data_IF_771250888799
#
_entry.id   IF_771250888799
#
_cell.length_a   1.000
_cell.length_b   1.000
_cell.length_c   1.000
_cell.angle_alpha   90.00
_cell.angle_beta   90.00
_cell.angle_gamma   90.00
#
_symmetry.space_group_name_H-M   'P 1'
#
loop_
_entity.id
_entity.type
_entity.pdbx_description
1 polymer ?
#
# COMPACT_ATOMS: atom_id res chain seq x y z
N UNK A 1 -31.87 -1.08 27.30
CA UNK A 1 -30.52 -1.49 26.54
C UNK A 1 -31.36 -2.87 26.10
N UNK A 2 -31.05 -2.81 24.68
CA UNK A 2 -31.65 -4.48 24.48
C UNK A 2 -30.02 -5.19 24.08
N UNK A 3 -30.24 -5.51 25.57
CA UNK A 3 -29.22 -6.97 25.12
C UNK A 3 -30.07 -8.36 24.56
N UNK A 4 -29.43 -8.74 23.99
CA UNK A 4 -30.09 -10.45 23.49
C UNK A 4 -29.62 -11.68 24.54
N UNK A 5 -28.56 -11.04 25.42
CA UNK A 5 -28.18 -12.62 25.92
C UNK A 5 -28.15 -11.56 27.55
N UNK A 6 -29.12 -12.50 28.80
CA UNK A 6 -28.99 -12.16 30.10
C UNK A 6 -29.64 -13.10 30.82
N UNK A 7 -30.83 -14.08 30.16
CA UNK A 7 -30.96 -15.16 31.54
C UNK A 7 -30.44 -16.23 32.74
N UNK A 8 -29.34 -15.74 33.06
CA UNK A 8 -27.58 -15.89 34.01
C UNK A 8 -28.10 -14.72 34.77
N UNK A 9 -28.06 -13.92 34.23
CA UNK A 9 -27.65 -12.65 35.06
C UNK A 9 -28.38 -12.15 36.06
N UNK A 10 -28.33 -11.50 37.51
CA UNK A 10 -29.34 -10.97 38.26
C UNK A 10 -29.38 -9.76 38.38
N UNK A 11 -28.49 -8.89 38.05
CA UNK A 11 -28.41 -7.64 38.00
C UNK A 11 -28.25 -7.21 36.81
N UNK A 12 -28.32 -5.24 36.21
CA UNK A 12 -28.59 -4.84 35.41
C UNK A 12 -26.68 -4.92 35.15
N UNK A 13 -26.16 -4.64 33.81
CA UNK A 13 -24.51 -4.54 33.77
C UNK A 13 -24.45 -2.62 34.09
N UNK A 14 -23.35 -2.33 34.77
CA UNK A 14 -23.01 -1.24 34.55
C UNK A 14 -22.79 -0.68 33.21
N UNK A 15 -23.50 0.66 33.61
CA UNK A 15 -23.42 1.69 32.01
C UNK A 15 -21.66 1.49 31.87
N UNK A 16 -20.90 1.86 31.76
CA UNK A 16 -19.17 1.86 31.84
C UNK A 16 -18.69 0.52 31.53
N UNK A 17 -19.13 -0.57 31.94
CA UNK A 17 -18.79 -1.69 32.08
C UNK A 17 -19.66 -1.60 30.51
N UNK A 18 -20.53 -1.52 30.01
CA UNK A 18 -21.19 -1.61 28.89
C UNK A 18 -20.55 -0.97 27.22
N UNK A 19 -20.63 0.98 28.11
CA UNK A 19 -19.79 1.79 27.06
C UNK A 19 -18.16 1.36 26.52
N UNK A 20 -17.66 0.76 27.49
CA UNK A 20 -16.46 0.10 27.28
C UNK A 20 -16.18 -0.95 26.60
N UNK A 21 -17.08 -1.81 26.60
CA UNK A 21 -17.47 -3.21 25.70
C UNK A 21 -17.72 -2.63 24.75
N UNK A 22 -18.25 -1.87 24.22
CA UNK A 22 -19.33 -1.52 23.20
C UNK A 22 -18.13 -1.61 21.93
N UNK A 23 -18.84 -2.02 20.61
CA UNK A 23 -17.70 -1.85 19.55
C UNK A 23 -18.45 -1.23 18.11
N UNK A 24 -20.31 -1.21 18.66
CA UNK A 24 -20.93 0.00 17.63
C UNK A 24 -19.73 1.28 16.76
N UNK A 25 -19.03 1.61 17.34
CA UNK A 25 -18.86 2.90 17.19
C UNK A 25 -17.70 2.94 15.60
N UNK A 26 -16.88 1.78 15.87
CA UNK A 26 -15.87 1.40 14.56
C UNK A 26 -16.87 0.17 14.12
N UNK A 27 -16.82 -0.97 14.70
CA UNK A 27 -17.44 -2.08 13.55
C UNK A 27 -18.67 -1.91 12.99
N UNK A 28 -19.37 -0.79 12.75
CA UNK A 28 -20.18 -0.05 12.01
C UNK A 28 -19.41 0.01 10.38
N UNK A 29 -18.37 0.11 10.32
CA UNK A 29 -17.84 -0.07 9.19
C UNK A 29 -17.54 -1.01 7.93
N UNK A 30 -18.15 -2.22 8.75
CA UNK A 30 -18.35 -3.67 8.03
C UNK A 30 -19.65 -4.07 7.83
N UNK A 31 -21.22 -3.30 8.25
CA UNK A 31 -22.46 -3.19 8.31
C UNK A 31 -22.50 -4.23 7.20
N UNK A 32 -22.01 -4.15 6.02
CA UNK A 32 -22.51 -4.30 4.63
C UNK A 32 -21.86 -6.12 4.32
N UNK A 33 -20.95 -6.06 5.24
CA UNK A 33 -20.33 -7.40 5.31
C UNK A 33 -21.10 -8.40 6.04
N UNK A 34 -21.59 -7.85 7.37
CA UNK A 34 -21.83 -8.85 8.70
C UNK A 34 -23.47 -8.98 7.77
N UNK A 35 -23.99 -8.14 7.05
CA UNK A 35 -24.87 -8.39 6.22
C UNK A 35 -25.52 -9.39 5.06
N UNK A 36 -24.21 -9.07 4.14
CA UNK A 36 -23.95 -10.09 3.38
C UNK A 36 -23.36 -11.63 4.19
N UNK A 37 -22.45 -12.10 4.82
CA UNK A 37 -22.53 -12.76 5.61
C UNK A 37 -23.71 -13.48 5.87
N UNK A 38 -24.73 -12.75 6.67
CA UNK A 38 -26.05 -12.54 7.16
C UNK A 38 -26.88 -13.85 6.08
N UNK A 39 -27.16 -12.74 4.86
CA UNK A 39 -27.52 -14.09 3.65
C UNK A 39 -27.48 -15.20 3.27
N UNK A 40 -25.73 -15.42 3.16
CA UNK A 40 -25.56 -16.59 2.87
C UNK A 40 -25.56 -17.55 3.64
N UNK A 41 -25.73 -16.96 5.15
CA UNK A 41 -25.99 -17.92 6.65
C UNK A 41 -27.58 -18.28 5.89
N UNK A 42 -28.52 -17.75 6.01
CA UNK A 42 -29.67 -17.83 6.09
C UNK A 42 -30.09 -18.83 4.88
N UNK A 43 -29.65 -18.38 3.60
CA UNK A 43 -29.72 -19.30 2.16
C UNK A 43 -28.90 -20.71 2.25
N UNK A 44 -28.30 -20.77 3.14
CA UNK A 44 -27.72 -22.50 3.72
C UNK A 44 -28.42 -22.92 4.50
N UNK A 45 -28.84 -22.19 5.40
CA UNK A 45 -30.11 -22.55 6.69
C UNK A 45 -31.30 -23.52 6.00
N UNK A 46 -31.66 -22.36 4.98
CA UNK A 46 -33.00 -23.30 4.24
C UNK A 46 -32.52 -24.54 3.31
N UNK A 47 -31.45 -24.51 2.83
CA UNK A 47 -30.67 -25.59 1.59
C UNK A 47 -30.56 -26.33 2.29
N UNK A 48 -30.54 -26.91 3.91
CA UNK A 48 -30.08 -27.58 4.81
C UNK A 48 -31.80 -27.99 5.56
N UNK A 49 -32.55 -27.32 5.23
CA UNK A 49 -34.40 -27.87 5.89
C UNK A 49 -34.20 -27.32 7.52
N UNK A 50 -33.46 -26.65 7.65
CA UNK A 50 -32.88 -25.60 9.17
C UNK A 50 -34.27 -24.49 8.93
N UNK A 51 -34.42 -23.76 7.63
CA UNK A 51 -35.37 -23.12 7.73
C UNK A 51 -36.43 -23.18 6.31
N UNK A 52 -37.24 -23.16 6.32
CA UNK A 52 -38.97 -23.00 5.56
C UNK A 52 -38.28 -22.06 4.02
N UNK A 53 -38.29 -22.34 3.15
CA UNK A 53 -38.05 -21.30 1.92
C UNK A 53 -38.81 -19.96 2.43
N UNK A 54 -40.60 -19.89 3.08
CA UNK A 54 -40.98 -18.60 3.39
C UNK A 54 -40.04 -17.85 4.17
N UNK A 55 -39.83 -18.36 5.62
CA UNK A 55 -38.92 -17.74 6.13
C UNK A 55 -37.54 -17.76 6.17
N UNK A 56 -36.48 -18.19 4.89
CA UNK A 56 -35.77 -17.63 4.45
C UNK A 56 -35.62 -16.33 3.56
N UNK A 57 -36.69 -16.47 2.90
CA UNK A 57 -37.47 -15.21 1.74
C UNK A 57 -37.71 -14.22 2.61
N UNK A 58 -38.30 -14.33 3.67
CA UNK A 58 -38.53 -13.70 4.75
C UNK A 58 -37.67 -12.62 5.27
N UNK A 59 -36.44 -13.27 5.64
CA UNK A 59 -35.72 -13.20 6.04
C UNK A 59 -34.00 -12.21 5.56
N UNK A 60 -34.12 -12.57 4.33
CA UNK A 60 -33.63 -12.36 3.03
C UNK A 60 -33.98 -10.68 2.53
N UNK A 61 -34.99 -10.50 2.45
CA UNK A 61 -36.00 -9.35 1.74
C UNK A 61 -35.66 -8.16 3.16
N UNK A 62 -35.38 -8.36 4.43
CA UNK A 62 -35.63 -7.99 5.97
C UNK A 62 -34.47 -8.01 5.59
N UNK A 63 -33.35 -8.29 5.48
CA UNK A 63 -31.85 -7.91 4.96
C UNK A 63 -31.46 -6.65 4.04
N UNK A 64 -32.48 -7.05 3.17
CA UNK A 64 -31.60 -6.22 1.49
C UNK A 64 -32.14 -4.72 2.24
N UNK A 65 -33.64 -4.59 2.57
CA UNK A 65 -34.36 -3.44 2.67
C UNK A 65 -33.68 -3.36 3.90
N UNK A 66 -32.64 -3.57 4.93
CA UNK A 66 -31.77 -2.69 5.81
C UNK A 66 -30.82 -2.26 5.55
N UNK A 67 -30.19 -3.14 4.70
CA UNK A 67 -29.07 -2.70 4.12
C UNK A 67 -29.12 -1.37 2.61
N UNK A 68 -30.10 -1.59 1.92
CA UNK A 68 -30.68 -0.12 1.33
C UNK A 68 -30.75 0.79 2.12
N UNK A 69 -31.86 0.65 3.49
CA UNK A 69 -31.88 1.82 4.30
C UNK A 69 -30.99 2.41 4.44
N UNK A 70 -29.58 1.68 4.96
CA UNK A 70 -28.38 2.10 5.86
C UNK A 70 -27.76 3.15 4.38
N UNK A 71 -27.50 2.56 3.72
CA UNK A 71 -26.94 2.89 2.18
C UNK A 71 -28.05 4.52 1.44
N UNK A 72 -28.95 4.46 1.68
CA UNK A 72 -29.50 5.54 1.39
C UNK A 72 -29.71 6.56 2.76
N UNK A 73 -29.45 6.44 3.77
CA UNK A 73 -28.74 7.11 5.03
C UNK A 73 -30.12 7.45 5.90
N UNK A 74 -31.55 6.42 5.33
CA UNK A 74 -32.75 6.46 6.07
C UNK A 74 -32.79 5.41 7.29
N UNK A 75 -32.30 4.71 7.88
CA UNK A 75 -31.74 4.15 9.21
C UNK A 75 -30.45 4.30 9.50
N UNK A 76 -30.39 5.38 10.43
CA UNK A 76 -29.15 5.21 10.95
C UNK A 76 -28.95 4.67 12.21
N UNK A 77 -27.26 4.06 12.08
CA UNK A 77 -26.59 2.59 12.86
C UNK A 77 -26.83 3.59 13.91
N UNK A 78 -27.61 2.77 15.29
CA UNK A 78 -27.69 3.32 16.09
C UNK A 78 -26.55 3.05 17.53
N UNK A 79 -26.45 4.18 18.24
CA UNK A 79 -25.36 3.74 18.92
C UNK A 79 -26.16 3.03 20.42
N UNK A 80 -27.09 2.52 20.33
CA UNK A 80 -27.86 2.04 21.63
C UNK A 80 -27.47 0.68 21.75
N UNK A 81 -26.98 0.07 20.46
CA UNK A 81 -26.60 -0.96 20.56
C UNK A 81 -25.44 -1.84 20.89
N UNK A 82 -24.68 -2.60 21.19
CA UNK A 82 -23.10 -2.87 21.46
C UNK A 82 -22.37 -3.23 20.81
N UNK A 83 -22.85 -3.68 19.24
CA UNK A 83 -22.05 -3.99 18.16
C UNK A 83 -22.83 -3.60 16.72
N UNK A 84 -22.21 -3.78 15.79
CA UNK A 84 -23.05 -4.03 14.61
C UNK A 84 -23.67 -4.91 14.21
N UNK A 85 -23.82 -6.37 14.90
CA UNK A 85 -24.34 -7.74 14.60
C UNK A 85 -25.84 -7.53 15.03
N UNK A 86 -25.93 -6.94 16.68
CA UNK A 86 -27.10 -6.54 17.66
C UNK A 86 -27.79 -5.61 16.76
N UNK A 87 -27.14 -4.63 16.45
CA UNK A 87 -28.08 -3.99 15.65
C UNK A 87 -28.85 -4.42 14.42
N UNK A 88 -28.59 -4.76 13.11
CA UNK A 88 -29.07 -5.73 12.53
C UNK A 88 -30.05 -6.26 12.82
N UNK A 89 -29.56 -7.43 13.58
CA UNK A 89 -30.50 -8.11 14.40
C UNK A 89 -31.35 -7.88 15.19
N UNK A 90 -31.41 -7.08 15.87
CA UNK A 90 -32.73 -6.39 16.42
C UNK A 90 -33.52 -5.25 15.25
N UNK A 91 -32.92 -4.80 14.31
CA UNK A 91 -33.84 -4.24 13.47
C UNK A 91 -34.37 -5.24 12.48
N UNK A 92 -33.55 -6.26 12.09
CA UNK A 92 -34.28 -7.66 11.59
C UNK A 92 -36.12 -7.88 12.54
N UNK A 93 -35.38 -8.10 13.37
CA UNK A 93 -36.44 -8.41 14.48
C UNK A 93 -37.75 -7.97 14.54
N UNK A 94 -37.52 -6.47 14.71
CA UNK A 94 -38.60 -5.27 14.60
C UNK A 94 -39.19 -5.30 13.29
N UNK A 95 -38.72 -5.47 12.21
CA UNK A 95 -39.28 -5.49 10.85
C UNK A 95 -40.50 -6.62 10.33
N UNK A 96 -40.01 -7.99 10.76
CA UNK A 96 -40.06 -9.38 10.47
C UNK A 96 -40.81 -10.19 11.35
N UNK A 97 -40.67 -9.43 13.03
CA UNK A 97 -40.60 -10.93 13.82
C UNK A 97 -40.16 -11.86 13.83
N UNK A 98 -41.17 -12.97 14.62
CA UNK A 98 -40.30 -13.81 14.61
C UNK A 98 -39.21 -14.94 13.57
N UNK A 99 -39.64 -14.69 12.40
CA UNK A 99 -39.02 -14.97 11.34
C UNK A 99 -37.34 -14.35 11.29
N UNK A 100 -37.21 -13.23 11.76
CA UNK A 100 -35.93 -12.29 12.43
C UNK A 100 -35.48 -13.23 13.36
N UNK A 101 -36.07 -13.84 14.27
CA UNK A 101 -35.07 -14.61 15.70
C UNK A 101 -34.52 -15.37 15.41
N UNK A 102 -34.77 -16.07 13.98
CA UNK A 102 -34.22 -17.36 13.63
C UNK A 102 -32.75 -17.38 12.98
N UNK A 103 -32.51 -15.76 12.13
CA UNK A 103 -31.07 -15.46 11.89
C UNK A 103 -29.84 -15.93 12.22
N UNK A 104 -30.00 -16.03 13.87
CA UNK A 104 -28.84 -16.41 14.46
C UNK A 104 -28.66 -18.02 14.55
N UNK A 105 -29.24 -18.80 14.17
CA UNK A 105 -29.40 -20.01 14.26
C UNK A 105 -27.92 -21.18 13.56
N UNK A 106 -27.59 -21.74 14.66
CA UNK A 106 -26.31 -22.61 14.27
C UNK A 106 -24.81 -21.36 14.58
N UNK A 107 -25.17 -20.04 14.59
CA UNK A 107 -24.02 -19.29 14.49
C UNK A 107 -23.55 -18.59 15.77
N UNK A 108 -22.19 -18.79 16.30
CA UNK A 108 -21.90 -17.71 17.45
C UNK A 108 -21.74 -16.56 17.02
N UNK A 109 -21.59 -15.60 17.95
CA UNK A 109 -20.80 -14.08 17.45
C UNK A 109 -19.42 -14.37 17.29
N UNK A 110 -18.70 -14.76 17.41
CA UNK A 110 -17.40 -15.46 17.40
C UNK A 110 -16.86 -15.77 15.83
N UNK A 111 -17.66 -16.32 15.38
CA UNK A 111 -17.71 -17.09 13.62
C UNK A 111 -18.11 -16.01 12.74
N UNK A 112 -19.01 -14.97 13.19
CA UNK A 112 -19.93 -14.22 12.57
C UNK A 112 -18.65 -12.74 12.38
N UNK A 113 -18.39 -12.55 13.63
CA UNK A 113 -17.31 -10.98 13.93
C UNK A 113 -16.01 -11.93 13.07
N UNK A 114 -15.64 -13.04 13.09
CA UNK A 114 -14.73 -13.53 12.42
C UNK A 114 -14.87 -13.35 10.41
N UNK A 115 -16.04 -13.33 10.34
CA UNK A 115 -16.01 -13.68 8.51
C UNK A 115 -16.33 -12.32 8.76
N UNK A 116 -16.55 -11.33 9.26
CA UNK A 116 -17.13 -9.84 8.87
C UNK A 116 -15.43 -9.49 8.97
N UNK A 117 -15.01 -9.37 9.47
CA UNK A 117 -13.44 -8.89 9.61
C UNK A 117 -12.51 -9.46 8.31
N UNK A 118 -12.79 -10.70 8.14
CA UNK A 118 -12.10 -11.28 6.71
C UNK A 118 -12.57 -10.53 5.29
N UNK A 119 -13.94 -10.52 5.01
CA UNK A 119 -14.74 -9.72 4.10
C UNK A 119 -14.11 -8.57 3.87
N UNK A 120 -14.32 -7.83 5.42
CA UNK A 120 -14.24 -6.32 5.35
C UNK A 120 -12.49 -6.17 4.87
N UNK A 121 -11.79 -7.18 5.62
CA UNK A 121 -10.17 -6.98 5.18
C UNK A 121 -9.95 -7.19 3.58
N UNK A 122 -10.87 -8.19 3.01
CA UNK A 122 -10.31 -8.61 1.95
C UNK A 122 -10.71 -7.60 0.88
N UNK A 123 -12.37 -7.05 1.14
CA UNK A 123 -12.66 -5.61 -0.02
C UNK A 123 -11.60 -4.65 0.18
N UNK A 124 -10.87 -4.30 2.08
CA UNK A 124 -9.52 -3.42 1.44
C UNK A 124 -8.59 -3.76 0.81
N UNK A 125 -8.09 -4.92 1.07
CA UNK A 125 -6.71 -5.18 0.06
C UNK A 125 -6.95 -4.86 -1.16
N UNK A 126 -8.20 -5.04 -1.90
CA UNK A 126 -8.53 -4.95 -3.19
C UNK A 126 -8.85 -3.61 -3.73
N UNK A 127 -9.11 -2.57 -3.04
CA UNK A 127 -9.23 -1.58 -2.84
C UNK A 127 -7.28 -0.86 -3.36
N UNK A 128 -6.80 -1.26 -2.25
CA UNK A 128 -5.29 -0.64 -1.99
C UNK A 128 -4.44 -1.22 -3.26
N UNK A 129 -4.89 -2.45 -3.46
CA UNK A 129 -4.11 -3.01 -4.53
C UNK A 129 -4.66 -1.98 -6.16
N UNK A 130 -5.67 -2.14 -6.25
CA UNK A 130 -6.39 -0.90 -7.29
C UNK A 130 -5.52 0.00 -6.91
N UNK A 131 -5.53 0.95 -5.70
CA UNK A 131 -4.45 1.91 -5.92
C UNK A 131 -3.14 2.18 -5.98
N UNK A 132 -2.58 1.05 -6.16
CA UNK A 132 -0.83 0.53 -5.91
C UNK A 132 -0.46 0.35 -7.66
N UNK A 133 -2.00 -0.15 -8.43
CA UNK A 133 -1.80 -0.18 -9.72
C UNK A 133 -1.64 1.29 -10.46
N UNK A 134 -2.56 1.94 -10.03
CA UNK A 134 -3.03 3.67 -10.14
C UNK A 134 -1.54 4.12 -10.12
N UNK A 135 -0.84 4.02 -9.02
CA UNK A 135 0.62 4.53 -8.79
C UNK A 135 1.65 3.76 -9.70
N UNK A 136 1.32 2.87 -9.73
CA UNK A 136 2.91 2.05 -10.70
C UNK A 136 2.54 2.55 -12.32
N UNK A 137 0.98 2.95 -12.81
CA UNK A 137 0.75 3.37 -13.90
C UNK A 137 1.09 4.57 -14.10
N UNK A 138 0.79 5.47 -13.01
CA UNK A 138 1.50 6.81 -13.19
C UNK A 138 3.03 6.83 -12.95
N UNK A 139 4.23 5.89 -12.55
CA UNK A 139 5.38 5.83 -12.72
C UNK A 139 5.97 5.24 -13.97
N UNK A 140 5.13 4.44 -14.72
CA UNK A 140 5.12 3.82 -15.97
C UNK A 140 5.39 5.14 -16.98
N UNK A 141 3.89 5.98 -17.24
CA UNK A 141 3.96 7.53 -17.96
C UNK A 141 5.34 7.99 -17.58
N UNK A 142 5.54 8.75 -16.52
CA UNK A 142 6.42 9.08 -16.09
C UNK A 142 8.04 8.39 -16.88
N UNK A 143 8.27 7.33 -16.67
CA UNK A 143 9.52 6.57 -17.21
C UNK A 143 9.35 6.71 -18.78
N UNK A 144 8.00 6.36 -19.74
CA UNK A 144 7.81 6.70 -21.23
C UNK A 144 8.09 8.11 -21.76
N UNK A 145 7.66 9.25 -20.61
CA UNK A 145 7.97 10.76 -20.77
C UNK A 145 9.31 10.86 -20.76
N UNK A 146 10.12 10.46 -19.87
CA UNK A 146 11.79 10.73 -19.71
C UNK A 146 12.86 9.51 -19.48
N UNK A 147 12.59 9.32 -20.98
CA UNK A 147 13.37 7.70 -21.35
C UNK A 147 14.81 8.50 -21.17
N UNK A 148 15.07 9.51 -21.97
CA UNK A 148 16.32 10.27 -22.56
C UNK A 148 16.62 11.87 -21.48
N UNK A 149 15.66 11.85 -19.96
CA UNK A 149 15.87 12.92 -19.54
C UNK A 149 16.74 12.70 -18.29
N UNK A 150 18.25 13.03 -18.84
CA UNK A 150 19.15 12.50 -17.82
C UNK A 150 19.78 13.62 -16.21
N UNK A 151 19.81 12.57 -15.16
CA UNK A 151 19.69 13.43 -13.69
C UNK A 151 21.60 12.60 -13.12
N UNK A 152 21.80 12.98 -12.16
CA UNK A 152 22.74 12.46 -11.49
C UNK A 152 21.98 11.60 -10.69
N UNK A 153 22.31 10.17 -10.32
CA UNK A 153 22.12 9.55 -9.54
C UNK A 153 23.70 9.53 -8.52
N UNK A 154 22.45 9.54 -7.06
CA UNK A 154 23.12 9.43 -5.95
C UNK A 154 23.38 8.29 -4.83
N UNK A 155 24.42 8.32 -4.46
CA UNK A 155 25.11 7.61 -3.31
C UNK A 155 25.49 7.94 -2.46
N UNK A 156 24.99 8.19 -0.44
CA UNK A 156 25.22 9.04 0.41
C UNK A 156 24.57 10.69 0.27
N UNK A 157 24.06 10.75 -0.55
CA UNK A 157 23.48 11.78 -0.76
C UNK A 157 24.57 12.77 -1.90
N UNK A 158 25.38 12.06 -2.07
CA UNK A 158 26.52 12.38 -2.76
C UNK A 158 26.70 12.07 -4.73
N UNK A 159 26.54 12.44 -5.34
CA UNK A 159 26.74 12.49 -6.82
C UNK A 159 27.61 11.38 -7.31
N UNK A 160 27.08 10.44 -8.24
CA UNK A 160 27.58 8.98 -8.51
C UNK A 160 27.69 9.10 -9.72
N UNK A 161 26.87 9.01 -10.49
CA UNK A 161 26.85 8.52 -11.97
C UNK A 161 25.62 8.88 -12.45
N UNK A 162 25.93 9.34 -13.80
CA UNK A 162 24.81 9.67 -14.59
C UNK A 162 23.59 8.65 -14.69
N UNK A 163 22.30 8.73 -14.49
CA UNK A 163 21.21 8.11 -15.10
C UNK A 163 20.24 7.99 -15.82
N UNK A 164 19.03 8.03 -16.00
CA UNK A 164 17.69 8.62 -16.60
C UNK A 164 17.06 9.07 -14.99
N UNK A 165 15.60 9.60 -15.52
CA UNK A 165 14.58 10.00 -14.61
C UNK A 165 14.13 8.22 -14.71
N UNK A 166 13.88 7.59 -16.11
CA UNK A 166 13.16 6.71 -16.06
C UNK A 166 13.48 5.71 -15.55
N UNK A 167 15.19 5.64 -15.43
CA UNK A 167 15.58 4.41 -14.64
C UNK A 167 15.34 4.76 -12.88
N UNK A 168 15.57 5.87 -12.71
CA UNK A 168 15.13 6.43 -11.27
C UNK A 168 13.79 5.73 -10.90
N UNK A 169 12.61 6.28 -11.79
CA UNK A 169 11.24 6.04 -11.44
C UNK A 169 11.19 4.23 -11.43
N UNK A 170 11.73 3.89 -12.34
CA UNK A 170 11.53 2.26 -12.73
C UNK A 170 11.98 1.80 -11.04
N UNK A 171 12.84 2.30 -10.69
CA UNK A 171 13.36 1.59 -8.99
C UNK A 171 11.96 1.51 -8.00
N UNK A 172 11.24 2.71 -8.43
CA UNK A 172 9.81 2.89 -7.61
C UNK A 172 9.17 1.67 -8.21
N UNK A 173 9.15 2.03 -9.25
CA UNK A 173 8.28 0.66 -9.83
C UNK A 173 8.20 -0.78 -9.47
N UNK A 174 9.41 -1.43 -9.39
CA UNK A 174 9.74 -2.57 -8.62
C UNK A 174 9.71 -2.44 -6.95
N UNK A 175 9.59 -1.85 -6.49
CA UNK A 175 9.31 -1.88 -5.30
C UNK A 175 7.96 -2.14 -4.84
N UNK A 176 6.75 -1.16 -5.82
CA UNK A 176 5.20 -1.45 -5.66
C UNK A 176 4.88 -2.75 -6.38
N UNK A 177 5.18 -2.83 -7.27
CA UNK A 177 5.14 -4.53 -7.97
C UNK A 177 5.35 -5.60 -6.93
N UNK A 178 6.86 -5.47 -6.15
CA UNK A 178 6.62 -6.43 -5.13
C UNK A 178 5.84 -6.10 -4.01
N UNK A 179 4.79 -5.04 -3.57
CA UNK A 179 4.09 -4.81 -2.80
C UNK A 179 2.62 -5.72 -3.22
N UNK A 180 2.15 -5.74 -4.70
CA UNK A 180 1.49 -6.13 -5.31
C UNK A 180 1.65 -7.42 -4.89
N UNK A 181 2.47 -8.08 -4.96
CA UNK A 181 2.75 -9.69 -5.14
C UNK A 181 2.35 -9.75 -3.71
N UNK A 182 3.34 -8.88 -2.53
CA UNK A 182 2.26 -9.15 -0.95
C UNK A 182 1.32 -9.38 -0.72
N UNK A 183 0.62 -8.12 -1.01
CA UNK A 183 -1.12 -8.40 -1.33
C UNK A 183 -1.37 -9.76 -1.74
N UNK A 184 -1.43 -10.02 -2.47
CA UNK A 184 -1.77 -11.15 -3.55
C UNK A 184 -1.72 -12.20 -2.82
N UNK A 185 -0.68 -12.42 -2.20
CA UNK A 185 -0.25 -13.89 -1.46
C UNK A 185 -0.51 -13.77 0.00
N UNK A 186 -1.07 -12.80 0.33
CA UNK A 186 -1.76 -12.88 1.47
C UNK A 186 -3.76 -12.73 1.26
N UNK A 187 -4.01 -12.31 0.36
CA UNK A 187 -5.35 -12.92 -0.84
C UNK A 187 -5.50 -14.43 -0.57
N UNK A 188 -4.66 -14.74 -1.23
CA UNK A 188 -4.33 -16.27 -1.75
C UNK A 188 -4.50 -17.00 0.34
N UNK A 189 -4.21 -16.93 0.85
CA UNK A 189 -4.05 -17.16 2.63
C UNK A 189 -4.82 -16.91 3.04
N UNK A 190 -5.68 -15.71 3.36
CA UNK A 190 -6.85 -15.37 4.00
C UNK A 190 -8.21 -15.91 3.38
N UNK A 191 -7.86 -15.71 2.33
CA UNK A 191 -9.46 -16.11 1.52
C UNK A 191 -10.14 -17.45 2.04
N UNK A 192 -10.52 -17.87 2.99
CA UNK A 192 -10.65 -19.29 3.64
C UNK A 192 -12.32 -18.69 4.67
N UNK A 193 -13.42 -19.04 4.62
CA UNK A 193 -14.47 -18.55 5.53
C UNK A 193 -14.69 -19.18 6.78
N UNK A 194 -14.60 -18.29 7.73
CA UNK A 194 -14.81 -19.05 9.05
C UNK A 194 -16.04 -19.34 9.58
N UNK A 195 -16.93 -19.34 8.81
CA UNK A 195 -18.45 -19.03 9.52
C UNK A 195 -19.13 -20.60 9.10
N UNK A 196 -19.91 -21.04 10.47
CA UNK A 196 -20.25 -22.17 10.90
C UNK A 196 -19.10 -23.00 11.75
N UNK A 197 -18.04 -22.14 12.30
CA UNK A 197 -17.60 -22.78 13.08
C UNK A 197 -17.93 -22.44 14.53
N UNK A 198 -18.65 -21.99 14.81
CA UNK A 198 -19.64 -21.61 16.28
C UNK A 198 -18.68 -21.07 17.13
N UNK A 199 -18.97 -20.96 18.34
CA UNK A 199 -17.81 -20.13 19.02
C UNK A 199 -16.15 -20.81 19.11
N UNK A 200 -16.12 -22.08 18.64
CA UNK A 200 -14.96 -22.93 18.82
C UNK A 200 -15.19 -24.00 18.43
N UNK A 201 -16.34 -25.03 18.15
CA UNK A 201 -16.39 -26.60 18.16
C UNK A 201 -17.37 -26.76 17.04
N UNK A 202 -17.47 -25.88 15.97
CA UNK A 202 -18.97 -25.99 15.37
C UNK A 202 -20.57 -26.39 16.00
N UNK A 203 -21.54 -26.69 15.54
CA UNK A 203 -22.80 -27.21 15.98
C UNK A 203 -22.95 -28.17 15.60
N UNK A 204 -24.05 -28.71 16.33
CA UNK A 204 -25.11 -30.12 16.22
C UNK A 204 -25.47 -30.09 15.10
N UNK A 205 -26.04 -28.21 14.35
CA UNK A 205 -26.73 -28.42 12.89
C UNK A 205 -26.09 -28.93 11.77
N UNK A 206 -26.85 -29.73 10.69
CA UNK A 206 -26.02 -30.36 9.95
C UNK A 206 -25.55 -29.07 8.51
N UNK A 207 -24.68 -28.05 9.24
CA UNK A 207 -24.55 -26.47 8.30
C UNK A 207 -23.40 -26.91 7.37
N UNK A 208 -24.00 -26.38 5.90
CA UNK A 208 -23.44 -26.66 4.47
C UNK A 208 -22.45 -26.05 4.51
N UNK A 209 -20.94 -25.71 5.21
CA UNK A 209 -20.05 -24.64 5.53
C UNK A 209 -19.28 -24.30 3.99
N UNK A 210 -19.39 -25.16 2.91
CA UNK A 210 -18.51 -25.06 1.59
C UNK A 210 -19.37 -24.39 0.90
N UNK A 211 -20.82 -24.28 1.30
CA UNK A 211 -21.97 -23.63 -0.01
C UNK A 211 -22.17 -22.29 0.79
N UNK A 212 -21.43 -22.43 2.11
CA UNK A 212 -21.30 -20.74 2.66
C UNK A 212 -20.14 -19.85 1.81
N UNK A 213 -19.21 -20.90 2.04
CA UNK A 213 -17.67 -20.57 1.53
C UNK A 213 -18.12 -20.21 -0.25
N UNK A 214 -18.88 -20.99 -1.29
CA UNK A 214 -19.16 -20.42 -2.40
C UNK A 214 -19.68 -19.36 -2.60
N UNK A 215 -20.85 -19.24 -1.58
CA UNK A 215 -21.42 -17.65 -1.73
C UNK A 215 -21.15 -17.02 -1.56
N UNK A 216 -20.24 -16.71 -0.73
CA UNK A 216 -19.22 -15.33 -0.42
C UNK A 216 -17.86 -15.69 -1.33
N UNK A 217 -17.47 -16.19 -2.41
CA UNK A 217 -16.93 -16.19 -2.59
C UNK A 217 -15.34 -16.22 -2.38
N UNK A 218 -15.13 -17.22 -1.28
CA UNK A 218 -14.24 -17.80 -0.74
C UNK A 218 -13.55 -19.16 -1.52
N UNK A 219 -12.37 -19.60 -1.22
CA UNK A 219 -11.73 -20.45 -1.50
C UNK A 219 -12.34 -22.03 -1.03
N UNK A 220 -12.79 -22.00 -0.23
CA UNK A 220 -13.52 -22.65 0.63
C UNK A 220 -13.31 -22.39 2.52
N UNK A 221 -14.08 -23.28 3.02
CA UNK A 221 -14.51 -23.05 4.44
C UNK A 221 -13.11 -23.55 5.45
N UNK A 222 -12.60 -22.61 6.21
CA UNK A 222 -11.49 -23.40 6.81
C UNK A 222 -11.69 -24.68 7.88
N UNK A 223 -10.15 -25.21 7.89
CA UNK A 223 -10.35 -26.79 8.46
C UNK A 223 -10.60 -27.19 9.52
N UNK A 224 -10.47 -26.25 10.87
CA UNK A 224 -9.95 -26.12 12.54
C UNK A 224 -10.99 -25.06 12.56
N UNK A 225 -11.69 -25.40 12.99
CA UNK A 225 -13.24 -24.35 14.08
C UNK A 225 -12.60 -23.72 15.20
N UNK A 226 -11.81 -23.98 15.85
CA UNK A 226 -10.82 -23.78 17.12
C UNK A 226 -10.31 -22.23 16.71
N UNK A 227 -9.29 -23.02 15.43
CA UNK A 227 -8.21 -22.09 14.72
C UNK A 227 -9.51 -20.88 14.23
N UNK A 228 -10.06 -21.18 13.67
CA UNK A 228 -11.16 -20.39 12.66
C UNK A 228 -11.98 -19.01 13.36
N UNK A 229 -11.99 -18.65 14.65
CA UNK A 229 -11.80 -18.09 15.21
C UNK A 229 -11.16 -16.94 15.93
N UNK A 230 -10.25 -17.94 16.47
CA UNK A 230 -8.67 -17.52 16.70
C UNK A 230 -7.75 -16.55 14.96
N UNK A 231 -7.88 -16.86 14.45
CA UNK A 231 -6.91 -16.46 13.08
C UNK A 231 -7.09 -15.04 12.87
N UNK A 232 -5.89 -14.00 13.65
CA UNK A 232 -5.58 -13.04 13.03
C UNK A 232 -4.60 -12.60 12.22
N UNK A 233 -3.75 -13.93 11.70
CA UNK A 233 -2.62 -13.70 11.25
C UNK A 233 -2.47 -13.51 9.75
N UNK A 234 -3.59 -13.02 8.78
CA UNK A 234 -4.04 -12.22 7.82
C UNK A 234 -4.18 -10.97 8.07
N UNK A 235 -4.37 -10.43 9.23
CA UNK A 235 -4.37 -8.64 9.78
C UNK A 235 -3.21 -8.54 10.23
N UNK A 236 -2.28 -8.99 10.77
CA UNK A 236 -0.96 -9.21 10.88
C UNK A 236 -0.09 -9.41 9.52
N UNK A 237 -0.21 -9.84 8.56
CA UNK A 237 0.11 -9.92 7.10
C UNK A 237 -0.12 -8.73 6.40
N UNK A 238 -1.34 -8.19 6.43
CA UNK A 238 -1.72 -7.02 5.44
C UNK A 238 -1.06 -5.63 6.10
N UNK A 239 -1.35 -5.59 8.00
CA UNK A 239 -0.34 -4.27 8.48
C UNK A 239 0.84 -4.58 8.21
N UNK A 240 1.82 -5.59 7.62
CA UNK A 240 2.69 -5.70 7.38
C UNK A 240 3.22 -5.29 6.04
N UNK A 241 2.26 -6.03 5.41
CA UNK A 241 2.52 -5.49 3.62
C UNK A 241 2.72 -3.75 3.35
N UNK A 242 1.19 -3.28 4.52
CA UNK A 242 1.20 -1.50 4.61
C UNK A 242 2.03 -0.78 5.20
N UNK A 243 3.04 -1.67 6.00
CA UNK A 243 3.76 -1.21 6.47
C UNK A 243 5.13 -0.89 5.39
N UNK A 244 5.11 -1.78 5.00
CA UNK A 244 6.40 -1.76 4.05
C UNK A 244 5.54 -1.10 2.32
N UNK A 245 4.40 -0.90 2.17
CA UNK A 245 4.05 0.61 1.04
C UNK A 245 4.37 1.39 1.55
N UNK A 246 3.87 1.90 2.83
CA UNK A 246 4.33 3.15 3.38
C UNK A 246 6.08 3.44 3.40
N UNK A 247 6.83 2.29 3.68
CA UNK A 247 7.74 2.52 3.93
C UNK A 247 8.51 3.27 2.46
N UNK A 248 8.22 2.50 1.58
CA UNK A 248 8.20 2.76 0.11
C UNK A 248 7.85 4.20 0.03
N UNK A 249 6.76 4.72 0.24
CA UNK A 249 5.93 6.17 0.07
C UNK A 249 6.51 6.94 0.82
N UNK A 250 7.60 6.78 1.78
CA UNK A 250 8.16 7.76 2.66
C UNK A 250 9.52 7.71 2.40
N UNK A 251 10.40 6.96 1.52
CA UNK A 251 11.22 7.11 0.80
C UNK A 251 10.92 7.69 -0.21
N UNK A 252 10.19 7.76 -1.61
CA UNK A 252 9.35 8.83 -2.40
C UNK A 252 9.64 10.05 -2.43
N UNK A 253 9.17 10.07 -1.16
CA UNK A 253 8.24 11.34 -0.42
C UNK A 253 9.95 12.30 0.21
N UNK A 254 10.49 11.44 0.78
CA UNK A 254 12.20 12.35 1.02
C UNK A 254 12.46 12.32 0.17
N UNK A 255 12.30 11.94 -1.41
CA UNK A 255 13.41 12.41 -2.18
C UNK A 255 12.80 13.74 -3.10
N UNK A 256 11.20 13.33 -3.18
CA UNK A 256 10.07 14.45 -3.37
C UNK A 256 10.85 15.86 -2.86
N UNK A 257 11.01 15.75 -1.77
CA UNK A 257 10.97 16.93 -0.76
C UNK A 257 12.84 17.46 -1.05
N UNK A 258 13.65 16.65 -1.03
CA UNK A 258 14.70 17.19 -1.62
C UNK A 258 14.98 17.95 -3.12
N UNK A 259 13.76 17.09 -3.71
CA UNK A 259 14.34 17.66 -5.63
C UNK A 259 13.60 18.97 -5.46
N UNK A 260 12.47 19.10 -4.71
CA UNK A 260 11.72 20.61 -4.53
C UNK A 260 12.45 21.51 -3.97
N UNK A 261 13.35 21.29 -3.39
CA UNK A 261 14.40 22.36 -2.04
C UNK A 261 14.29 23.44 -3.40
N UNK A 262 14.96 24.64 -2.59
CA UNK A 262 15.39 25.64 -3.72
C UNK A 262 16.95 25.24 -3.95
N UNK A 263 17.52 24.45 -3.58
CA UNK A 263 18.76 23.77 -3.93
C UNK A 263 18.87 23.03 -4.62
N UNK A 264 18.03 22.24 -4.99
CA UNK A 264 18.12 21.41 -5.88
C UNK A 264 17.35 21.16 -7.35
N UNK A 265 15.73 22.02 -7.07
CA UNK A 265 15.08 22.67 -8.20
C UNK A 265 14.99 21.50 -9.08
N UNK A 266 14.98 20.49 -8.99
CA UNK A 266 14.31 19.05 -10.30
C UNK A 266 13.01 18.80 -10.48
N UNK A 267 12.50 19.39 -9.46
CA UNK A 267 10.78 19.08 -9.39
C UNK A 267 10.39 20.25 -8.91
N UNK A 268 8.96 20.63 -9.87
CA UNK A 268 7.93 21.45 -9.17
C UNK A 268 6.68 21.06 -8.81
N UNK A 269 6.00 20.85 -7.61
CA UNK A 269 4.69 20.18 -6.79
C UNK A 269 4.05 20.98 -7.79
N UNK A 270 2.66 20.54 -8.33
CA UNK A 270 1.60 21.39 -8.45
C UNK A 270 0.66 22.12 -7.48
N UNK A 271 0.24 23.26 -7.87
CA UNK A 271 -0.44 23.98 -6.31
C UNK A 271 -1.32 23.47 -5.89
N UNK A 272 -2.22 22.63 -6.49
CA UNK A 272 -3.16 21.62 -6.03
C UNK A 272 -2.67 20.86 -4.72
N UNK A 273 -1.60 20.80 -4.94
CA UNK A 273 -0.74 19.23 -3.71
C UNK A 273 -0.14 20.08 -2.68
N UNK A 274 0.53 21.74 -2.81
CA UNK A 274 1.44 22.16 -2.32
C UNK A 274 0.34 23.24 -1.17
N UNK A 275 0.80 23.31 -0.21
CA UNK A 275 0.36 24.77 0.32
C UNK A 275 1.20 26.27 0.61
N UNK A 276 1.11 27.08 0.83
CA UNK A 276 1.90 28.49 0.93
C UNK A 276 1.88 28.78 2.26
N UNK A 277 2.42 30.62 2.48
CA UNK A 277 2.74 30.61 3.85
C UNK A 277 2.01 31.49 4.59
N UNK A 278 1.41 32.19 5.32
CA UNK A 278 0.71 33.10 5.78
C UNK A 278 1.20 34.13 6.20
N UNK A 279 2.72 34.65 6.13
CA UNK A 279 3.91 34.88 6.00
C UNK A 279 4.24 35.80 5.34
N UNK A 280 4.82 34.64 4.34
CA UNK A 280 6.16 34.51 3.55
C UNK A 280 5.28 34.30 2.13
N UNK A 281 4.99 35.67 1.24
CA UNK A 281 4.23 34.98 0.29
C UNK A 281 5.08 34.27 -0.94
N UNK A 282 6.29 34.22 -0.76
CA UNK A 282 6.70 33.37 -1.42
C UNK A 282 7.23 31.96 -1.83
N UNK A 283 6.60 31.44 -0.41
CA UNK A 283 7.36 30.17 0.03
C UNK A 283 5.98 28.95 -0.46
N UNK A 284 6.46 27.60 -0.83
CA UNK A 284 5.25 26.64 -1.19
C UNK A 284 6.41 25.58 -0.62
N UNK A 285 4.91 24.63 -0.03
CA UNK A 285 5.37 23.66 1.16
C UNK A 285 5.12 22.30 -0.08
N UNK A 286 5.76 21.36 0.10
CA UNK A 286 5.59 19.92 0.15
C UNK A 286 4.52 18.91 0.84
N UNK A 287 3.94 19.75 1.52
CA UNK A 287 3.01 19.16 2.45
C UNK A 287 2.35 17.84 2.58
N UNK A 288 2.36 17.52 1.49
CA UNK A 288 1.46 16.18 1.12
C UNK A 288 2.94 15.07 1.22
N UNK A 289 3.72 15.33 0.44
CA UNK A 289 5.12 14.41 0.56
C UNK A 289 5.62 14.51 2.19
N UNK A 290 5.07 15.57 3.34
CA UNK A 290 6.14 15.36 4.00
C UNK A 290 4.80 14.53 5.00
N UNK A 291 3.24 14.45 4.87
CA UNK A 291 2.74 14.11 5.52
C UNK A 291 2.37 12.44 5.15
N UNK A 292 2.60 12.04 4.05
CA UNK A 292 2.91 10.67 3.70
C UNK A 292 4.05 10.34 4.41
N UNK A 293 5.02 10.81 4.63
CA UNK A 293 6.35 10.75 5.15
C UNK A 293 6.07 10.34 6.89
N UNK A 294 5.40 11.25 7.13
CA UNK A 294 4.74 11.15 8.79
C UNK A 294 3.82 10.12 9.31
N UNK A 295 2.77 9.99 8.60
CA UNK A 295 2.03 8.71 8.42
C UNK A 295 2.14 7.71 8.79
N UNK A 296 3.57 7.39 7.89
CA UNK A 296 4.35 6.09 7.80
C UNK A 296 4.17 5.55 9.32
N UNK A 297 4.93 6.35 10.58
CA UNK A 297 4.80 5.68 11.33
C UNK A 297 3.67 5.75 12.25
N UNK A 298 2.27 5.98 11.96
CA UNK A 298 0.57 5.38 12.27
C UNK A 298 0.39 4.14 11.99
N UNK A 299 0.85 3.76 10.70
CA UNK A 299 0.60 2.47 9.75
C UNK A 299 1.51 1.51 10.59
N UNK A 300 2.76 1.68 11.16
CA UNK A 300 4.14 1.14 11.95
C UNK A 300 3.32 0.87 13.55
N UNK A 301 3.00 1.43 14.13
CA UNK A 301 2.14 1.44 15.49
C UNK A 301 1.01 0.20 15.29
N UNK A 302 0.19 0.27 14.34
CA UNK A 302 -1.19 -0.94 13.85
C UNK A 302 -0.57 -1.68 13.95
N UNK A 303 0.82 -2.17 13.33
CA UNK A 303 1.22 -3.27 13.09
C UNK A 303 1.87 -4.13 14.55
N UNK A 304 2.76 -2.96 15.45
CA UNK A 304 3.28 -3.25 16.57
C UNK A 304 1.87 -3.55 17.92
N UNK A 305 0.87 -2.70 17.72
CA UNK A 305 -0.33 -3.02 18.27
C UNK A 305 -0.75 -4.01 18.35
N UNK A 306 -1.23 -5.08 16.69
CA UNK A 306 -1.39 -5.76 16.76
C UNK A 306 -0.53 -7.37 16.95
N UNK A 307 0.44 -6.60 16.77
CA UNK A 307 1.59 -8.19 17.21
C UNK A 307 1.56 -8.12 18.68
N UNK A 308 1.41 -7.32 19.89
CA UNK A 308 1.44 -6.98 20.78
C UNK A 308 0.06 -7.75 21.53
N UNK A 309 -0.90 -7.61 20.68
CA UNK A 309 -2.29 -8.01 21.30
C UNK A 309 -2.41 -9.80 21.26
N UNK A 310 -1.86 -10.01 19.83
CA UNK A 310 -2.04 -11.51 19.66
C UNK A 310 -0.78 -12.52 20.82
N UNK A 311 0.24 -12.28 21.06
CA UNK A 311 1.03 -12.45 21.53
C UNK A 311 1.20 -13.54 22.74
N UNK A 312 0.27 -13.48 23.42
CA UNK A 312 -0.29 -14.04 24.61
C UNK A 312 -1.45 -14.30 25.30
N UNK A 313 -1.99 -14.48 24.15
CA UNK A 313 -4.08 -14.90 23.99
C UNK A 313 -3.90 -16.46 24.09
N UNK A 314 -4.68 -17.31 24.97
CA UNK A 314 -5.22 -18.42 24.26
C UNK A 314 -5.97 -18.49 23.42
N UNK A 315 -6.04 -19.96 22.60
CA UNK A 315 -6.79 -20.31 21.70
C UNK A 315 -8.08 -20.13 21.53
N UNK A 316 -8.81 -19.98 20.73
CA UNK A 316 -10.39 -19.52 20.63
C UNK A 316 -10.46 -18.35 20.42
N UNK A 317 -11.82 -17.53 20.73
CA UNK A 317 -11.68 -16.08 20.86
C UNK A 317 -11.48 -15.30 22.61
N UNK A 318 -11.14 -14.16 22.31
CA UNK A 318 -10.65 -13.52 23.90
C UNK A 318 -10.74 -11.84 23.33
N UNK A 319 -11.96 -11.32 24.41
CA UNK A 319 -11.91 -10.04 24.04
C UNK A 319 -10.96 -8.94 23.65
N UNK A 320 -9.77 -9.40 24.01
CA UNK A 320 -8.59 -8.73 23.36
C UNK A 320 -8.58 -8.53 22.01
N UNK A 321 -8.97 -9.87 20.95
CA UNK A 321 -9.25 -9.71 19.48
C UNK A 321 -10.07 -8.08 19.42
N UNK A 322 -10.91 -7.84 20.01
CA UNK A 322 -11.83 -6.13 19.64
C UNK A 322 -10.47 -5.22 19.19
N UNK A 323 -9.25 -5.29 19.91
CA UNK A 323 -8.40 -4.36 19.18
C UNK A 323 -7.95 -4.41 17.80
N UNK A 324 -8.46 -5.40 17.21
CA UNK A 324 -7.79 -5.65 15.72
C UNK A 324 -8.61 -4.69 14.67
N UNK A 325 -9.54 -4.46 15.16
CA UNK A 325 -10.97 -3.56 14.63
C UNK A 325 -9.91 -2.01 14.00
N UNK A 326 -10.04 -1.14 15.25
CA UNK A 326 -9.64 -0.11 15.39
C UNK A 326 -8.22 0.48 14.39
N UNK A 327 -7.16 0.10 14.95
CA UNK A 327 -5.61 0.01 14.42
C UNK A 327 -5.83 -0.41 12.73
N UNK A 328 -6.74 -1.24 12.53
CA UNK A 328 -6.41 -1.77 11.27
C UNK A 328 -7.12 -1.24 10.44
N UNK A 329 -8.41 -0.65 11.13
CA UNK A 329 -9.12 0.81 9.72
C UNK A 329 -8.89 1.68 9.96
N UNK A 330 -7.80 2.55 10.68
CA UNK A 330 -7.04 3.01 10.50
C UNK A 330 -6.39 3.00 10.03
N UNK A 331 -5.44 2.25 9.75
CA UNK A 331 -4.24 1.75 8.73
C UNK A 331 -4.96 1.55 7.67
N UNK A 332 -5.90 0.83 7.04
CA UNK A 332 -6.65 1.07 5.81
C UNK A 332 -6.82 2.13 5.38
N UNK A 333 -7.88 3.42 6.01
CA UNK A 333 -7.76 4.53 5.58
C UNK A 333 -6.82 5.57 5.49
N UNK A 334 -5.79 5.41 6.35
CA UNK A 334 -4.41 5.75 6.08
C UNK A 334 -3.47 5.98 4.98
N UNK A 335 -3.62 4.69 4.62
CA UNK A 335 -2.81 3.87 3.74
C UNK A 335 -3.22 4.08 2.39
N UNK A 336 -4.73 4.13 2.03
CA UNK A 336 -5.60 4.79 0.71
C UNK A 336 -5.44 6.35 0.74
N UNK A 337 -5.52 7.27 1.43
CA UNK A 337 -5.29 8.14 1.59
C UNK A 337 -3.95 8.79 0.71
N UNK A 338 -3.02 8.33 1.59
CA UNK A 338 -1.53 8.65 1.29
C UNK A 338 -1.32 8.08 -0.06
N UNK A 339 -1.68 6.76 -0.70
CA UNK A 339 -2.06 6.41 -2.10
C UNK A 339 -2.37 7.55 -3.09
N UNK A 340 -3.62 7.61 -2.50
CA UNK A 340 -4.00 8.61 -3.69
C UNK A 340 -3.93 9.68 -4.04
N UNK A 341 -3.52 10.46 -2.98
CA UNK A 341 -3.12 12.21 -2.81
C UNK A 341 -1.57 11.79 -3.54
N UNK A 342 -0.77 10.88 -3.00
CA UNK A 342 0.51 11.00 -3.44
C UNK A 342 0.67 10.64 -5.20
N UNK A 343 -0.46 9.59 -5.39
CA UNK A 343 -0.39 9.64 -6.77
C UNK A 343 -1.22 10.56 -7.90
N UNK A 344 -1.51 11.56 -7.35
CA UNK A 344 -1.93 12.66 -7.65
C UNK A 344 -1.26 13.68 -8.01
N UNK A 345 -0.36 13.74 -6.42
CA UNK A 345 0.61 14.92 -6.43
C UNK A 345 1.99 14.07 -7.95
N UNK A 346 2.27 13.25 -8.07
CA UNK A 346 3.38 12.66 -8.68
C UNK A 346 3.05 13.41 -10.22
N UNK A 347 1.31 12.64 -10.57
CA UNK A 347 1.00 12.87 -11.69
C UNK A 347 0.94 14.19 -12.60
N UNK A 348 0.70 15.16 -11.13
CA UNK A 348 0.91 16.77 -12.07
C UNK A 348 2.12 17.41 -11.40
N UNK A 349 3.33 16.65 -11.22
CA UNK A 349 4.34 17.28 -11.29
C UNK A 349 5.36 17.71 -11.84
N UNK A 350 5.96 18.99 -11.89
CA UNK A 350 6.86 19.17 -13.32
C UNK A 350 8.04 18.68 -12.63
N UNK A 351 8.59 18.22 -13.96
CA UNK A 351 10.33 17.48 -13.87
C UNK A 351 11.14 18.72 -14.69
N UNK A 352 12.50 19.72 -14.06
CA UNK A 352 13.11 20.68 -14.56
C UNK A 352 14.77 19.71 -15.20
N UNK A 353 14.03 19.27 -16.37
CA UNK A 353 15.35 18.19 -16.97
C UNK A 353 16.22 19.24 -16.86
N UNK A 354 16.36 20.40 -17.51
CA UNK A 354 17.63 21.38 -17.80
C UNK A 354 18.47 21.43 -15.90
N UNK A 355 17.85 21.04 -15.55
CA UNK A 355 18.27 21.56 -13.85
C UNK A 355 18.91 20.46 -13.67
N UNK A 356 17.91 18.76 -14.00
CA UNK A 356 19.16 18.03 -13.67
C UNK A 356 20.02 17.63 -14.49
N UNK A 357 20.33 17.71 -15.61
CA UNK A 357 21.38 17.63 -16.47
C UNK A 357 22.47 18.47 -16.44
N UNK A 358 22.30 19.98 -15.82
CA UNK A 358 23.53 20.53 -15.52
C UNK A 358 23.84 19.89 -14.15
N UNK A 359 23.18 19.28 -13.49
CA UNK A 359 23.56 18.86 -11.94
C UNK A 359 24.46 17.49 -12.06
N UNK A 360 23.81 16.61 -13.34
CA UNK A 360 24.52 15.46 -13.78
C UNK A 360 26.03 16.05 -14.18
N UNK A 361 26.41 17.10 -15.03
CA UNK A 361 27.45 17.43 -15.34
C UNK A 361 28.27 18.09 -14.30
N UNK A 362 27.90 19.32 -13.44
CA UNK A 362 28.67 19.91 -12.54
C UNK A 362 29.40 18.76 -11.36
N UNK A 363 28.18 17.42 -11.43
CA UNK A 363 29.05 16.82 -10.21
C UNK A 363 30.05 15.72 -10.72
N UNK A 364 30.78 15.62 -11.89
CA UNK A 364 32.15 14.31 -12.64
C UNK A 364 31.21 13.33 -12.54
N UNK A 365 30.36 13.47 -12.53
CA UNK A 365 29.60 11.95 -12.93
C UNK A 365 29.62 11.02 -13.89
N UNK A 366 30.49 11.91 -14.90
CA UNK A 366 31.11 11.30 -16.08
C UNK A 366 32.66 10.55 -15.47
N UNK A 367 33.25 10.98 -14.46
CA UNK A 367 34.55 10.88 -13.88
C UNK A 367 34.86 8.95 -14.42
N UNK A 368 33.85 7.92 -13.82
CA UNK A 368 34.50 6.71 -14.02
C UNK A 368 34.59 6.12 -15.87
N UNK A 369 33.61 6.87 -16.42
CA UNK A 369 33.63 6.81 -17.94
C UNK A 369 34.76 7.23 -18.63
N UNK A 370 35.57 8.28 -18.23
CA UNK A 370 37.10 8.89 -18.48
C UNK A 370 37.66 7.92 -17.84
N UNK A 371 37.77 7.13 -16.80
CA UNK A 371 38.82 6.03 -16.31
C UNK A 371 38.81 4.65 -17.06
N UNK A 372 37.27 4.55 -17.36
CA UNK A 372 37.50 3.39 -18.90
C UNK A 372 37.92 3.78 -20.19
N UNK A 373 37.60 4.93 -20.30
CA UNK A 373 38.44 5.57 -21.68
C UNK A 373 39.88 4.81 -21.30
N UNK A 374 40.33 5.56 -20.42
CA UNK A 374 42.05 4.86 -19.87
C UNK A 374 42.29 3.83 -20.74
N UNK A 375 41.60 2.99 -19.63
CA UNK A 375 41.47 1.93 -19.82
C UNK A 375 41.65 0.69 -20.93
N UNK A 376 40.41 1.06 -21.79
CA UNK A 376 40.41 1.03 -23.23
C UNK A 376 41.65 1.53 -24.13
N UNK A 377 42.56 2.59 -23.36
CA UNK A 377 43.56 2.92 -24.48
C UNK A 377 45.11 2.12 -23.94
N UNK A 378 44.72 0.73 -22.66
CA UNK A 378 45.96 -0.06 -22.42
C UNK A 378 46.58 0.54 -20.67
N UNK A 379 45.81 1.51 -20.80
CA UNK A 379 46.28 2.02 -19.37
C UNK A 379 45.34 0.48 -18.03
N UNK A 380 46.12 0.66 -16.94
CA UNK A 380 45.86 -0.13 -15.82
C UNK A 380 44.72 0.57 -14.96
N UNK A 381 43.73 -0.20 -14.74
CA UNK A 381 42.33 0.55 -14.14
C UNK A 381 42.71 1.66 -12.68
N UNK A 382 43.69 1.04 -11.73
CA UNK A 382 44.25 1.94 -10.61
C UNK A 382 45.07 3.17 -11.38
N UNK A 383 45.66 2.80 -12.31
CA UNK A 383 46.81 4.07 -12.72
C UNK A 383 45.61 5.27 -13.20
N UNK A 384 44.15 4.68 -13.88
CA UNK A 384 43.55 5.51 -14.63
C UNK A 384 42.88 6.24 -13.80
N UNK A 385 42.20 5.79 -12.72
CA UNK A 385 42.04 5.95 -11.65
C UNK A 385 42.51 7.03 -11.20
N UNK A 386 43.61 7.02 -10.92
CA UNK A 386 44.24 7.91 -9.93
C UNK A 386 44.80 9.41 -10.99
N UNK A 387 45.02 9.06 -12.40
CA UNK A 387 44.69 10.14 -13.30
C UNK A 387 43.52 10.70 -13.40
N UNK A 388 42.45 9.99 -13.28
CA UNK A 388 40.98 10.76 -13.34
C UNK A 388 40.71 11.37 -12.13
N UNK A 389 41.71 11.08 -10.98
CA UNK A 389 41.52 11.92 -9.43
C UNK A 389 42.27 12.79 -9.77
N UNK A 390 43.18 13.19 -10.98
CA UNK A 390 44.07 14.83 -11.00
C UNK A 390 43.04 15.50 -12.11
N UNK A 391 42.26 14.79 -13.13
CA UNK A 391 41.43 15.72 -13.99
C UNK A 391 40.22 16.19 -12.71
N UNK A 392 39.52 15.25 -12.17
CA UNK A 392 38.68 15.84 -11.43
C UNK A 392 38.98 17.56 -10.22
N UNK A 393 40.23 16.66 -9.87
CA UNK A 393 40.91 17.59 -8.62
C UNK A 393 41.13 19.22 -9.78
N UNK A 394 41.58 19.28 -10.96
CA UNK A 394 42.10 20.21 -11.59
C UNK A 394 40.54 21.04 -11.95
N UNK A 395 39.59 20.40 -12.20
CA UNK A 395 38.42 20.99 -12.71
C UNK A 395 37.40 21.50 -11.22
N UNK A 396 37.66 21.00 -10.17
CA UNK A 396 37.35 21.62 -9.15
C UNK A 396 38.26 23.06 -8.93
N UNK A 397 39.45 22.78 -8.99
CA UNK A 397 40.46 24.06 -8.86
C UNK A 397 39.99 25.19 -9.55
N UNK A 398 39.26 24.81 -10.86
CA UNK A 398 39.94 25.81 -12.47
C UNK A 398 37.96 26.01 -12.27
N UNK A 399 37.25 25.36 -11.40
CA UNK A 399 35.39 25.53 -11.79
C UNK A 399 35.17 25.43 -12.93
N UNK A 400 35.39 24.16 -13.79
CA UNK A 400 35.13 23.45 -14.96
C UNK A 400 34.85 21.75 -14.42
N UNK A 401 33.14 21.94 -15.33
CA UNK A 401 33.37 20.13 -15.66
C UNK A 401 34.12 19.49 -16.22
N UNK A 402 34.15 18.20 -16.72
CA UNK A 402 35.72 17.38 -17.42
C UNK A 402 35.36 18.01 -18.85
N UNK A 403 33.78 18.29 -19.55
CA UNK A 403 33.23 18.06 -20.93
C UNK A 403 33.82 20.03 -20.98
N UNK A 404 34.35 20.45 -19.87
CA UNK A 404 35.11 22.02 -20.24
C UNK A 404 35.99 21.90 -20.81
N UNK A 405 36.78 20.83 -20.68
CA UNK A 405 38.68 20.83 -20.57
C UNK A 405 39.20 20.96 -22.19
N UNK A 406 39.92 21.24 -22.51
CA UNK A 406 40.65 21.63 -23.90
C UNK A 406 41.35 20.61 -24.10
N UNK A 407 42.31 20.27 -25.14
CA UNK A 407 42.51 18.77 -24.94
C UNK A 407 44.39 19.13 -24.89
N UNK A 408 44.56 20.28 -24.67
CA UNK A 408 45.47 20.80 -24.17
C UNK A 408 45.58 20.57 -22.70
N UNK A 409 44.92 20.36 -22.25
CA UNK A 409 44.66 20.09 -20.26
C UNK A 409 44.22 18.79 -20.10
N UNK A 410 43.88 17.97 -20.83
CA UNK A 410 43.14 16.82 -20.84
C UNK A 410 45.07 16.18 -21.08
N UNK A 411 45.90 16.79 -22.21
CA UNK A 411 47.56 15.88 -22.41
C UNK A 411 48.12 16.11 -21.37
N UNK A 412 47.83 17.65 -20.83
CA UNK A 412 49.26 18.31 -19.57
C UNK A 412 48.80 17.21 -18.06
N UNK A 413 47.86 16.31 -18.36
CA UNK A 413 47.30 15.35 -16.86
C UNK A 413 48.34 13.58 -17.69
N UNK A 414 47.27 13.32 -18.66
CA UNK A 414 48.06 12.55 -19.46
C UNK A 414 48.32 12.77 -21.04
N UNK A 415 49.47 12.02 -21.39
CA UNK A 415 49.34 12.16 -22.81
C UNK A 415 48.35 10.88 -23.84
N UNK A 416 47.72 9.73 -22.74
CA UNK A 416 47.17 9.17 -23.42
C UNK A 416 45.46 9.61 -24.38
N UNK A 417 45.41 10.71 -23.73
CA UNK A 417 43.79 11.42 -23.70
C UNK A 417 43.81 12.08 -25.21
N UNK A 418 42.53 11.92 -26.45
CA UNK A 418 42.91 11.73 -27.52
C UNK A 418 40.97 12.48 -27.85
N UNK A 419 41.00 13.21 -29.06
CA UNK A 419 39.59 14.05 -29.44
C UNK A 419 38.60 13.15 -28.94
N UNK A 420 38.64 11.94 -29.11
CA UNK A 420 37.38 10.86 -28.94
C UNK A 420 37.05 10.88 -27.46
N UNK A 421 37.94 11.23 -26.33
CA UNK A 421 37.31 11.72 -25.01
C UNK A 421 36.22 12.64 -24.38
N UNK A 422 36.15 13.39 -25.73
CA UNK A 422 34.77 14.36 -25.74
C UNK A 422 33.57 13.48 -25.96
N UNK A 423 33.58 12.43 -26.41
CA UNK A 423 32.22 11.91 -27.07
C UNK A 423 32.58 10.64 -25.70
N UNK A 424 33.44 9.98 -25.24
CA UNK A 424 33.49 8.97 -24.60
C UNK A 424 32.95 9.79 -23.26
N UNK A 425 32.84 10.61 -22.94
CA UNK A 425 32.68 11.42 -21.57
C UNK A 425 30.94 12.32 -21.71
N UNK A 426 30.67 12.84 -22.83
CA UNK A 426 29.74 13.25 -23.08
C UNK A 426 28.05 12.09 -21.90
N UNK A 427 27.28 13.00 -21.21
CA UNK A 427 26.40 12.74 -20.70
C UNK A 427 25.63 11.29 -21.37
N UNK A 428 25.15 11.96 -22.21
CA UNK A 428 24.65 10.93 -23.37
C UNK A 428 25.19 9.29 -23.38
N UNK A 429 26.68 9.33 -24.18
CA UNK A 429 27.13 8.75 -24.40
C UNK A 429 27.30 7.26 -23.03
N UNK A 430 27.64 8.13 -21.68
CA UNK A 430 28.11 7.71 -20.65
C UNK A 430 26.56 7.03 -20.53
N UNK A 431 25.24 7.30 -20.19
CA UNK A 431 23.80 6.64 -20.02
C UNK A 431 24.01 5.42 -20.92
N UNK A 432 24.72 5.74 -22.27
CA UNK A 432 23.80 4.82 -23.49
C UNK A 432 24.68 3.97 -23.51
N UNK A 433 25.72 3.75 -23.14
CA UNK A 433 26.64 2.92 -23.06
C UNK A 433 26.35 1.41 -22.42
N UNK A 434 25.53 2.00 -21.02
CA UNK A 434 25.29 1.34 -20.12
C UNK A 434 24.11 0.10 -20.25
N UNK A 435 24.26 -0.93 -21.20
CA UNK A 435 23.48 -2.17 -21.83
C UNK A 435 23.23 -2.96 -21.26
N UNK A 436 23.74 -3.26 -19.66
CA UNK A 436 23.56 -4.70 -19.19
C UNK A 436 21.96 -4.60 -18.73
N UNK A 437 21.25 -6.13 -18.45
CA UNK A 437 20.04 -5.55 -17.80
C UNK A 437 19.75 -4.88 -16.41
N UNK A 438 19.06 -4.04 -16.18
CA UNK A 438 18.47 -3.35 -15.29
C UNK A 438 19.05 -2.30 -15.39
N UNK A 439 20.13 -0.98 -16.41
CA UNK A 439 21.36 -0.46 -16.50
C UNK A 439 20.27 0.79 -17.09
N UNK A 440 20.75 2.21 -17.09
CA UNK A 440 20.06 3.25 -17.66
C UNK A 440 19.82 3.48 -18.87
N UNK A 441 21.07 2.55 -20.08
CA UNK A 441 21.08 2.89 -21.26
C UNK A 441 19.59 2.64 -21.92
N UNK A 442 19.42 3.74 -23.20
CA UNK A 442 17.95 4.15 -24.09
C UNK A 442 17.06 2.61 -24.57
N UNK A 443 18.29 1.17 -24.73
CA UNK A 443 17.51 0.30 -25.25
C UNK A 443 16.99 -0.49 -23.86
N UNK A 444 17.83 -0.44 -22.62
CA UNK A 444 17.87 -1.47 -21.92
C UNK A 444 16.04 -0.57 -21.07
N UNK A 445 15.67 0.44 -20.99
CA UNK A 445 14.74 1.37 -20.36
C UNK A 445 13.75 0.66 -21.34
N UNK A 446 13.61 1.12 -22.58
CA UNK A 446 12.15 0.99 -23.72
C UNK A 446 12.24 -0.74 -23.66
N UNK A 447 12.60 -1.79 -23.31
CA UNK A 447 12.76 -3.05 -23.05
C UNK A 447 12.25 -3.47 -21.63
N UNK A 448 12.56 -2.31 -20.34
CA UNK A 448 12.40 -2.48 -19.53
C UNK A 448 10.86 -1.59 -19.89
N UNK A 449 10.44 -0.93 -20.22
CA UNK A 449 9.02 0.03 -20.21
C UNK A 449 7.98 -1.06 -20.67
N UNK A 450 8.19 -1.74 -21.77
CA UNK A 450 7.72 -3.22 -22.17
C UNK A 450 6.83 -3.93 -21.37
N UNK A 451 8.17 -4.38 -20.72
CA UNK A 451 8.20 -5.18 -19.82
C UNK A 451 7.06 -5.22 -18.32
N UNK A 452 7.09 -3.71 -18.15
CA UNK A 452 6.32 -3.17 -17.43
C UNK A 452 4.71 -2.85 -17.83
N UNK A 453 4.91 -2.73 -18.95
CA UNK A 453 3.37 -2.39 -19.78
C UNK A 453 2.91 -4.24 -19.63
N UNK A 454 3.45 -4.93 -19.88
CA UNK A 454 2.74 -6.71 -20.07
C UNK A 454 2.82 -6.77 -18.85
N UNK A 455 3.30 -6.63 -17.72
CA UNK A 455 3.07 -6.48 -16.21
C UNK A 455 1.75 -6.06 -15.87
N UNK A 456 1.49 -4.86 -16.22
CA UNK A 456 0.25 -3.84 -16.28
C UNK A 456 -0.72 -4.52 -17.01
N UNK A 457 -0.73 -5.56 -18.07
CA UNK A 457 -1.63 -5.70 -18.72
C UNK A 457 -2.31 -6.90 -18.55
N UNK A 458 -1.76 -7.56 -17.62
CA UNK A 458 -1.93 -9.15 -17.46
C UNK A 458 -3.19 -9.35 -15.86
N UNK A 459 -3.32 -8.30 -15.65
CA UNK A 459 -4.02 -7.84 -14.37
C UNK A 459 -4.98 -7.22 -14.75
#
# INVERSE_FOLDING_TARGET
MAQLWGGRFTKETDQLVYNFNASISFDKKFYSQDIDGSMAHVKMLAKQGILTEEESNQILKGLEGILEDVEKGTLEISHKYEDIHSFVEATLIDRIGEAGKKLHTGRSRNDQVALDMKLYSRDELLIIDGLVYHLLTTILKIMEEHVDTIMPGFTHLQKAQPITLAHHMGAYFEMFKRDRGRLHDIYERMNYCPLGSGALAGTTYPLDREYVAELLEFKGATENSMDSVSDRDYVIELLSALSTIMMHLSRFSEEIIIWNTNEYQFVEIDDAYSTGSSIMPQKKNPDIAELVRGKTGRVYGALMSMLTTMKGIPLAYNKDMQEDKELTFDAYDTVKGCLALFTGMLATMKFNTGKMEASAKLGYTNATDAADYLVNHGVAFRDAHGIVGQLVLYGIEHGKALDDFTMDEFKAISPVFEEDIYEAISMETCVNKRLTKGAPGREVMLKTIITYKEYLSKM
#
